data_IF_422181764155
#
_entry.id   IF_422181764155
#
_cell.length_a   1.000
_cell.length_b   1.000
_cell.length_c   1.000
_cell.angle_alpha   90.00
_cell.angle_beta   90.00
_cell.angle_gamma   90.00
#
_symmetry.space_group_name_H-M   'P 1'
#
loop_
_entity.id
_entity.type
_entity.pdbx_description
1 polymer ?
#
# COMPACT_ATOMS: atom_id res chain seq x y z
N UNK A 1 -50.15 37.23 2.15
CA UNK A 1 -50.51 36.14 1.98
C UNK A 1 -49.94 34.76 2.98
N UNK A 2 -51.00 34.22 3.83
CA UNK A 2 -50.75 33.91 4.82
C UNK A 2 -50.77 32.11 4.82
N UNK A 3 -49.97 31.32 5.11
CA UNK A 3 -50.38 29.92 5.39
C UNK A 3 -50.73 29.25 5.23
N UNK A 4 -50.77 27.51 4.84
CA UNK A 4 -49.96 27.13 6.04
C UNK A 4 -49.49 26.14 5.98
N UNK A 5 -48.17 25.30 6.71
CA UNK A 5 -48.24 23.90 7.24
C UNK A 5 -49.24 23.36 7.17
N UNK A 6 -49.45 22.02 7.76
CA UNK A 6 -48.10 20.98 8.49
C UNK A 6 -48.73 19.59 7.73
N UNK A 7 -47.38 18.73 8.20
CA UNK A 7 -47.25 17.37 8.79
C UNK A 7 -47.85 15.77 7.93
N UNK A 8 -46.62 14.69 8.10
CA UNK A 8 -46.73 13.39 8.07
C UNK A 8 -46.63 12.57 7.31
N UNK A 9 -45.85 11.34 7.21
CA UNK A 9 -45.14 10.42 6.75
C UNK A 9 -45.94 9.24 6.64
N UNK A 10 -45.19 7.83 6.47
CA UNK A 10 -44.83 6.68 6.92
C UNK A 10 -43.86 6.17 6.60
N UNK A 11 -42.54 6.15 7.48
CA UNK A 11 -42.60 4.77 8.21
C UNK A 11 -42.00 3.78 7.19
N UNK A 12 -40.28 3.72 7.09
CA UNK A 12 -40.16 2.41 7.31
C UNK A 12 -38.56 2.21 7.87
N UNK A 13 -38.28 1.76 9.42
CA UNK A 13 -37.57 1.63 9.29
C UNK A 13 -36.39 1.08 9.29
N UNK A 14 -35.13 0.81 9.23
CA UNK A 14 -33.46 0.22 8.32
C UNK A 14 -32.68 1.38 9.43
N UNK A 15 -32.08 0.38 10.37
CA UNK A 15 -30.93 0.40 11.07
C UNK A 15 -30.11 0.13 10.20
N UNK A 16 -28.77 0.78 10.56
CA UNK A 16 -27.10 0.21 10.19
C UNK A 16 -26.47 1.23 9.34
N UNK A 17 -25.56 1.95 10.51
CA UNK A 17 -24.36 1.88 10.76
C UNK A 17 -23.42 0.55 10.38
N UNK A 18 -22.39 0.19 9.94
CA UNK A 18 -21.02 1.15 9.95
C UNK A 18 -20.45 0.62 8.25
N UNK A 19 -20.06 2.15 8.04
CA UNK A 19 -19.28 1.96 7.22
C UNK A 19 -17.82 1.68 7.07
N UNK A 20 -17.98 0.31 6.50
CA UNK A 20 -16.86 -0.80 6.27
C UNK A 20 -15.80 -0.02 5.91
N UNK A 21 -13.93 -0.53 6.20
CA UNK A 21 -13.30 0.08 5.54
C UNK A 21 -13.00 -0.70 4.53
N UNK A 22 -13.06 0.08 3.46
CA UNK A 22 -12.66 -0.33 2.09
C UNK A 22 -12.89 -1.78 1.50
N UNK A 23 -14.29 -2.83 1.80
CA UNK A 23 -14.11 -3.77 1.31
C UNK A 23 -14.55 -3.90 -0.12
N UNK A 24 -13.72 -3.50 -0.94
CA UNK A 24 -13.67 -4.39 -2.21
C UNK A 24 -14.92 -5.05 -2.78
N UNK A 25 -16.15 -5.05 -3.21
CA UNK A 25 -17.46 -5.53 -3.59
C UNK A 25 -16.92 -6.77 -4.11
N UNK A 26 -17.12 -7.60 -3.82
CA UNK A 26 -16.96 -9.20 -4.24
C UNK A 26 -18.20 -9.73 -5.45
N UNK A 27 -17.13 -9.42 -6.64
CA UNK A 27 -18.02 -9.91 -7.63
C UNK A 27 -19.51 -10.67 -7.69
N UNK A 28 -20.60 -11.07 -7.88
CA UNK A 28 -21.59 -11.72 -8.08
C UNK A 28 -20.97 -12.89 -8.72
N UNK A 29 -21.29 -14.26 -7.81
CA UNK A 29 -20.91 -15.57 -8.58
C UNK A 29 -22.11 -15.73 -9.92
N UNK A 30 -21.48 -15.69 -11.10
CA UNK A 30 -21.77 -16.10 -12.88
C UNK A 30 -20.82 -16.94 -13.03
N UNK A 31 -21.15 -18.15 -13.16
CA UNK A 31 -21.04 -19.20 -14.07
C UNK A 31 -19.85 -19.65 -14.16
N UNK A 32 -18.94 -20.31 -13.33
CA UNK A 32 -17.47 -21.03 -13.00
C UNK A 32 -16.94 -21.58 -14.65
N UNK A 33 -17.14 -21.16 -15.65
CA UNK A 33 -16.09 -22.04 -16.55
C UNK A 33 -14.45 -22.57 -15.84
N UNK A 34 -13.75 -23.29 -15.34
CA UNK A 34 -12.80 -23.80 -14.89
C UNK A 34 -12.12 -23.09 -15.71
N UNK A 35 -11.87 -22.27 -15.76
CA UNK A 35 -10.35 -21.10 -16.35
C UNK A 35 -9.06 -21.46 -15.67
N UNK A 36 -8.11 -22.12 -16.21
CA UNK A 36 -6.79 -21.90 -15.57
C UNK A 36 -6.82 -20.70 -14.73
N UNK A 37 -6.55 -21.39 -13.83
CA UNK A 37 -6.18 -20.04 -12.42
C UNK A 37 -4.96 -19.75 -12.89
N UNK A 38 -3.95 -19.98 -12.80
CA UNK A 38 -2.54 -19.46 -13.42
C UNK A 38 -2.67 -18.68 -14.52
N UNK A 39 -3.51 -19.20 -15.30
CA UNK A 39 -3.72 -17.93 -16.82
C UNK A 39 -4.32 -16.56 -16.35
N UNK A 40 -5.37 -16.59 -15.68
CA UNK A 40 -6.44 -15.94 -15.25
C UNK A 40 -5.17 -14.93 -14.16
N UNK A 41 -4.55 -15.51 -13.46
CA UNK A 41 -3.49 -15.01 -12.25
C UNK A 41 -2.30 -14.01 -13.16
N UNK A 42 -1.78 -14.73 -14.09
CA UNK A 42 -0.89 -14.35 -15.14
C UNK A 42 -1.27 -12.75 -16.00
N UNK A 43 -2.81 -13.15 -16.42
CA UNK A 43 -3.53 -12.05 -17.14
C UNK A 43 -3.71 -10.89 -16.29
N UNK A 44 -4.12 -11.18 -15.06
CA UNK A 44 -4.73 -10.22 -13.60
C UNK A 44 -3.40 -9.20 -13.45
N UNK A 45 -1.94 -10.01 -13.57
CA UNK A 45 -0.73 -9.58 -12.54
C UNK A 45 -0.44 -8.96 -13.72
N UNK A 46 -0.66 -8.79 -15.09
CA UNK A 46 -0.09 -8.31 -16.09
C UNK A 46 -0.84 -7.48 -16.77
N UNK A 47 -2.67 -7.54 -16.27
CA UNK A 47 -3.28 -6.46 -16.26
C UNK A 47 -3.45 -5.25 -15.44
N UNK A 48 -3.24 -5.33 -14.09
CA UNK A 48 -3.00 -5.11 -12.63
C UNK A 48 -1.83 -4.13 -12.80
N UNK A 49 -1.51 -2.44 -12.83
CA UNK A 49 -0.17 -1.86 -12.44
C UNK A 49 -0.01 -2.42 -10.97
N UNK A 50 -0.76 -2.37 -10.37
CA UNK A 50 -0.75 -2.83 -8.51
C UNK A 50 0.30 -3.96 -8.41
N UNK A 51 -0.46 -5.01 -9.59
CA UNK A 51 0.22 -6.42 -9.17
C UNK A 51 1.77 -6.75 -10.37
N UNK A 52 2.14 -5.75 -11.00
CA UNK A 52 3.25 -5.40 -11.56
C UNK A 52 3.99 -4.77 -10.52
N UNK A 53 4.11 -3.50 -10.09
CA UNK A 53 4.84 -2.98 -9.56
C UNK A 53 4.89 -4.36 -8.53
N UNK A 54 4.45 -4.62 -7.36
CA UNK A 54 4.45 -5.97 -6.48
C UNK A 54 5.70 -7.30 -6.95
N UNK A 55 5.51 -7.49 -7.99
CA UNK A 55 6.48 -8.36 -9.05
C UNK A 55 7.73 -7.87 -8.90
N UNK A 56 7.81 -6.49 -9.46
CA UNK A 56 9.37 -5.70 -9.69
C UNK A 56 9.85 -5.44 -8.27
N UNK A 57 9.13 -5.30 -7.03
CA UNK A 57 9.34 -5.36 -5.76
C UNK A 57 10.15 -6.63 -5.47
N UNK A 58 9.27 -7.83 -5.58
CA UNK A 58 10.07 -9.12 -5.69
C UNK A 58 11.04 -9.25 -6.21
N UNK A 59 11.58 -8.85 -7.28
CA UNK A 59 12.69 -9.06 -8.25
C UNK A 59 13.75 -8.18 -8.01
N UNK A 60 13.24 -7.30 -7.49
CA UNK A 60 14.45 -6.28 -6.78
C UNK A 60 14.89 -6.63 -5.60
N UNK A 61 14.18 -7.28 -4.83
CA UNK A 61 14.72 -7.35 -3.75
C UNK A 61 15.61 -9.13 -3.30
N UNK A 62 14.96 -9.42 -4.45
CA UNK A 62 15.87 -10.78 -4.78
C UNK A 62 17.05 -10.42 -5.24
N UNK A 63 17.31 -9.49 -6.31
CA UNK A 63 18.41 -8.92 -6.96
C UNK A 63 19.56 -8.74 -5.64
N UNK A 64 18.84 -7.15 -5.10
CA UNK A 64 19.46 -6.88 -3.89
C UNK A 64 20.00 -8.28 -2.89
N UNK A 65 19.18 -9.50 -2.64
CA UNK A 65 19.69 -10.62 -1.87
C UNK A 65 21.09 -11.28 -2.04
N UNK A 66 20.55 -11.54 -3.55
CA UNK A 66 21.49 -12.32 -4.19
C UNK A 66 23.46 -11.69 -4.28
N UNK A 67 22.86 -9.59 -3.83
CA UNK A 67 24.15 -8.97 -4.13
C UNK A 67 24.67 -9.11 -2.61
N UNK A 68 23.97 -8.98 -1.65
CA UNK A 68 23.79 -9.36 0.01
C UNK A 68 25.36 -10.25 -0.01
N UNK A 69 24.64 -11.50 -0.65
CA UNK A 69 25.61 -12.84 -0.34
C UNK A 69 26.48 -13.02 -1.15
N UNK A 70 27.12 -11.90 -2.08
CA UNK A 70 28.15 -12.30 -3.23
C UNK A 70 27.88 -13.25 -3.99
N UNK A 71 26.45 -13.57 -4.32
CA UNK A 71 26.22 -15.00 -4.73
C UNK A 71 26.22 -14.23 -6.50
N UNK A 72 25.99 -12.67 -7.07
CA UNK A 72 25.91 -12.23 -8.44
C UNK A 72 26.88 -11.25 -8.38
N UNK A 73 27.35 -10.58 -9.97
CA UNK A 73 28.46 -9.76 -10.37
C UNK A 73 27.51 -8.23 -9.62
N UNK A 74 28.68 -7.44 -8.78
CA UNK A 74 27.82 -6.24 -8.58
C UNK A 74 27.75 -5.45 -9.70
N UNK A 75 28.48 -5.34 -10.82
CA UNK A 75 28.29 -4.27 -12.07
C UNK A 75 27.04 -4.55 -12.76
N UNK A 76 26.26 -5.73 -13.18
CA UNK A 76 25.52 -5.87 -13.81
C UNK A 76 24.31 -5.81 -13.05
N UNK A 77 24.27 -6.69 -11.80
CA UNK A 77 22.92 -6.64 -11.03
C UNK A 77 22.79 -5.83 -10.17
N UNK A 78 23.34 -4.98 -9.65
CA UNK A 78 23.34 -3.65 -8.89
C UNK A 78 22.34 -2.09 -10.08
N UNK A 79 22.86 -2.33 -11.28
CA UNK A 79 22.05 -1.34 -12.38
C UNK A 79 21.02 -1.89 -12.60
N UNK A 80 20.31 -3.21 -12.45
CA UNK A 80 19.77 -3.91 -13.11
C UNK A 80 18.35 -3.28 -11.69
N UNK A 81 18.56 -3.63 -10.65
CA UNK A 81 18.17 -3.26 -9.38
C UNK A 81 17.65 -1.89 -8.99
N UNK A 82 18.57 -1.02 -9.46
CA UNK A 82 18.31 0.45 -9.32
C UNK A 82 17.33 1.00 -10.50
N UNK A 83 17.39 0.35 -12.17
CA UNK A 83 16.92 0.65 -13.13
C UNK A 83 15.21 -0.34 -12.29
N UNK A 84 14.66 -1.63 -11.84
CA UNK A 84 13.44 -1.92 -11.53
C UNK A 84 13.10 -1.07 -10.27
N UNK A 85 14.06 -0.34 -9.97
CA UNK A 85 13.19 0.38 -8.58
C UNK A 85 12.58 1.48 -8.97
N UNK A 86 13.44 2.40 -9.90
CA UNK A 86 12.86 3.58 -11.11
C UNK A 86 11.46 3.33 -11.73
N UNK A 87 11.55 2.37 -12.58
CA UNK A 87 10.36 1.80 -13.08
C UNK A 87 9.40 1.72 -12.43
N UNK A 88 9.14 1.16 -11.09
CA UNK A 88 8.41 1.12 -10.09
C UNK A 88 7.88 2.49 -9.45
N UNK A 89 8.72 3.64 -9.38
CA UNK A 89 8.28 4.51 -9.03
C UNK A 89 7.93 4.85 -10.10
N UNK A 90 8.00 5.42 -11.17
CA UNK A 90 7.93 5.66 -12.51
C UNK A 90 6.05 5.23 -12.45
N UNK A 91 5.82 4.21 -12.84
CA UNK A 91 4.64 3.19 -12.63
C UNK A 91 3.51 3.78 -10.99
N UNK A 92 4.30 4.39 -10.57
CA UNK A 92 3.57 4.76 -8.90
C UNK A 92 3.44 6.69 -9.17
N UNK A 93 3.61 7.08 -10.66
CA UNK A 93 3.94 8.83 -10.79
C UNK A 93 2.40 8.83 -10.78
N UNK A 94 2.01 10.17 -9.66
CA UNK A 94 0.57 10.59 -9.89
C UNK A 94 -0.84 9.64 -9.27
N UNK A 95 0.09 9.36 -8.13
CA UNK A 95 -0.57 8.56 -7.45
C UNK A 95 -1.67 9.53 -6.46
N UNK A 96 -0.94 10.86 -6.32
CA UNK A 96 -1.43 11.99 -5.69
C UNK A 96 -2.82 12.30 -5.86
N UNK A 97 -3.32 11.95 -7.40
CA UNK A 97 -4.70 12.38 -7.63
C UNK A 97 -6.05 11.57 -6.88
N UNK A 98 -5.52 10.20 -6.88
CA UNK A 98 -6.07 9.34 -6.08
C UNK A 98 -6.32 9.87 -4.39
N UNK A 99 -5.92 10.27 -3.95
CA UNK A 99 -5.72 10.25 -2.29
C UNK A 99 -6.51 11.73 -2.41
N UNK A 100 -5.75 13.18 -3.03
CA UNK A 100 -7.18 14.47 -3.33
C UNK A 100 -8.28 13.87 -3.54
N UNK A 101 -8.88 12.82 -4.13
CA UNK A 101 -10.19 12.72 -4.27
C UNK A 101 -10.77 12.36 -3.21
N UNK A 102 -9.90 11.03 -2.31
CA UNK A 102 -10.53 10.90 -0.91
C UNK A 102 -10.52 11.99 -0.04
N UNK A 103 -9.60 12.83 -0.08
CA UNK A 103 -9.71 14.30 0.75
C UNK A 103 -10.69 15.17 0.92
N UNK A 104 -11.24 15.27 -0.59
CA UNK A 104 -12.52 15.99 -0.52
C UNK A 104 -13.90 15.37 0.38
N UNK A 105 -13.58 14.03 0.15
CA UNK A 105 -15.13 13.47 1.02
C UNK A 105 -14.67 12.73 2.46
N UNK A 106 -13.15 13.34 3.07
CA UNK A 106 -13.17 12.99 4.52
C UNK A 106 -13.28 14.30 5.23
N UNK A 107 -12.65 15.67 4.41
CA UNK A 107 -13.04 17.34 4.69
C UNK A 107 -14.45 17.49 5.12
N UNK A 108 -15.76 16.54 4.03
CA UNK A 108 -16.86 16.77 3.93
C UNK A 108 -17.65 15.92 5.09
N UNK A 109 -16.88 15.03 5.60
CA UNK A 109 -17.08 14.18 7.08
C UNK A 109 -16.73 14.74 8.03
N UNK A 110 -15.96 15.87 8.13
CA UNK A 110 -15.66 16.33 9.41
C UNK A 110 -14.60 15.31 10.45
N UNK A 111 -13.85 14.81 9.79
CA UNK A 111 -13.10 13.36 10.33
C UNK A 111 -11.56 14.27 10.41
N UNK A 112 -11.51 14.95 11.53
CA UNK A 112 -9.85 15.97 11.23
C UNK A 112 -8.52 14.90 11.61
N UNK A 113 -8.89 14.12 12.59
CA UNK A 113 -7.50 13.38 12.77
C UNK A 113 -7.19 12.67 11.21
N UNK A 114 -8.08 11.60 10.58
CA UNK A 114 -8.13 11.03 8.87
C UNK A 114 -7.88 11.71 7.95
N UNK A 115 -8.21 13.45 8.18
CA UNK A 115 -8.26 14.50 7.20
C UNK A 115 -6.54 14.65 7.20
N UNK A 116 -5.85 14.98 9.10
CA UNK A 116 -4.80 15.01 8.97
C UNK A 116 -3.84 13.95 8.34
N UNK A 117 -4.15 12.63 8.37
CA UNK A 117 -3.37 11.48 8.41
C UNK A 117 -3.29 11.62 6.68
N UNK A 118 -4.56 11.51 6.17
CA UNK A 118 -4.61 11.90 4.49
C UNK A 118 -3.60 13.14 3.82
N UNK A 119 -3.28 14.14 4.67
CA UNK A 119 -2.65 14.94 3.92
C UNK A 119 -1.09 14.88 4.12
N UNK A 120 -0.50 13.83 5.80
CA UNK A 120 0.57 13.33 5.36
C UNK A 120 0.99 12.29 4.27
N UNK A 121 -0.03 11.63 3.75
CA UNK A 121 -0.01 10.60 2.84
C UNK A 121 -0.13 11.32 1.60
N UNK A 122 -0.78 12.42 1.64
CA UNK A 122 -0.51 13.36 0.27
C UNK A 122 0.99 13.94 -0.24
N UNK A 123 1.56 14.18 1.18
CA UNK A 123 2.72 15.35 1.08
C UNK A 123 3.16 14.11 0.71
N UNK A 124 3.62 12.57 1.28
CA UNK A 124 4.18 11.51 1.14
C UNK A 124 4.38 11.59 -0.82
N UNK A 125 3.33 11.38 -1.23
CA UNK A 125 2.92 11.00 -2.52
C UNK A 125 3.60 12.08 -3.31
N UNK A 126 3.31 13.09 -3.07
CA UNK A 126 3.90 14.61 -4.07
C UNK A 126 5.31 14.03 -3.83
N UNK A 127 6.00 14.42 -2.52
CA UNK A 127 7.61 13.98 -2.24
C UNK A 127 8.29 12.74 -2.76
N UNK A 128 7.20 11.58 -2.94
CA UNK A 128 8.23 10.62 -4.04
C UNK A 128 8.27 11.00 -5.33
N UNK A 129 7.13 11.57 -5.57
CA UNK A 129 6.95 11.96 -7.22
C UNK A 129 8.05 12.79 -7.56
N UNK A 130 8.12 14.17 -6.62
CA UNK A 130 9.20 15.07 -6.87
C UNK A 130 10.54 13.86 -6.69
N UNK A 131 10.67 13.29 -6.01
CA UNK A 131 12.37 12.29 -5.93
C UNK A 131 12.34 11.56 -7.28
N UNK A 132 10.99 10.79 -7.69
CA UNK A 132 10.96 10.14 -8.57
C UNK A 132 11.56 10.90 -10.22
N UNK A 133 11.25 12.55 -10.11
CA UNK A 133 11.60 12.98 -11.32
C UNK A 133 12.66 13.63 -10.98
N UNK A 134 13.44 13.44 -10.18
CA UNK A 134 14.65 13.78 -10.02
C UNK A 134 15.69 12.57 -10.24
N UNK A 135 15.54 11.50 -10.30
CA UNK A 135 16.21 10.23 -10.33
C UNK A 135 16.04 10.04 -11.82
N UNK A 136 15.21 10.64 -12.66
CA UNK A 136 14.91 10.76 -14.26
C UNK A 136 15.91 11.41 -14.64
N UNK A 137 16.73 12.32 -14.09
CA UNK A 137 17.46 14.03 -14.13
C UNK A 137 16.48 14.85 -14.69
N UNK A 138 15.39 15.01 -14.13
CA UNK A 138 14.14 16.43 -14.61
C UNK A 138 14.51 17.12 -13.82
N UNK A 139 14.75 17.02 -12.67
CA UNK A 139 14.98 17.97 -11.16
C UNK A 139 16.18 17.97 -11.12
N UNK A 140 16.51 18.87 -10.03
CA UNK A 140 17.74 19.36 -9.68
C UNK A 140 17.67 18.91 -8.31
N UNK A 141 19.11 18.20 -7.97
CA UNK A 141 19.75 17.81 -6.93
C UNK A 141 19.34 18.25 -5.88
N UNK A 142 19.21 19.44 -5.42
CA UNK A 142 18.57 19.78 -4.06
C UNK A 142 17.34 19.52 -3.82
N UNK A 143 16.14 19.61 -4.70
CA UNK A 143 14.50 19.33 -4.49
C UNK A 143 14.71 17.47 -4.30
N UNK A 144 15.76 16.92 -4.97
CA UNK A 144 15.57 15.33 -4.84
C UNK A 144 15.89 14.96 -3.52
N UNK A 145 17.32 15.71 -2.77
CA UNK A 145 17.73 15.13 -1.59
C UNK A 145 16.52 15.55 -0.27
N UNK A 146 15.67 16.92 -1.16
CA UNK A 146 14.45 17.18 0.10
C UNK A 146 14.19 16.26 0.37
N UNK A 147 13.28 15.97 -1.03
CA UNK A 147 11.98 14.71 -1.32
C UNK A 147 12.18 13.78 -0.80
N UNK A 148 13.40 13.19 -0.69
CA UNK A 148 13.95 12.04 -0.52
C UNK A 148 13.65 11.92 0.98
N UNK A 149 13.89 12.88 2.19
CA UNK A 149 13.91 12.79 2.92
C UNK A 149 12.58 13.06 3.72
N UNK A 150 11.61 13.91 3.42
CA UNK A 150 10.58 14.12 3.24
C UNK A 150 9.71 12.94 3.30
N UNK A 151 9.48 12.29 2.04
CA UNK A 151 9.29 11.23 1.65
C UNK A 151 8.91 9.94 3.18
N UNK A 152 10.28 9.64 3.01
CA UNK A 152 10.79 8.49 4.37
C UNK A 152 10.07 8.68 5.54
N UNK A 153 10.00 10.22 5.98
CA UNK A 153 9.46 10.71 7.42
C UNK A 153 7.93 10.27 6.98
N UNK A 154 7.86 10.47 6.38
CA UNK A 154 5.55 10.78 5.88
C UNK A 154 5.54 9.37 5.52
N UNK A 155 6.29 8.38 5.20
CA UNK A 155 5.96 7.02 5.10
C UNK A 155 6.27 6.44 6.34
N UNK A 156 6.96 6.71 7.26
CA UNK A 156 7.98 6.48 8.17
C UNK A 156 6.24 6.52 9.39
N UNK A 157 5.50 7.51 9.62
CA UNK A 157 4.49 8.00 10.40
C UNK A 157 2.97 7.37 10.47
N UNK A 158 3.18 7.17 8.31
CA UNK A 158 1.86 6.40 8.00
C UNK A 158 1.84 4.85 7.92
N UNK A 159 2.84 4.42 7.90
CA UNK A 159 3.17 2.86 8.34
C UNK A 159 2.54 2.60 9.83
N UNK A 160 3.37 3.15 10.53
CA UNK A 160 2.94 3.63 11.90
C UNK A 160 1.40 2.95 12.44
N UNK A 161 0.71 4.19 11.36
CA UNK A 161 -0.70 4.04 11.78
C UNK A 161 -1.49 2.74 11.21
N UNK A 162 -0.55 2.29 10.24
CA UNK A 162 -0.88 1.25 9.37
C UNK A 162 -0.49 -0.05 10.64
N UNK A 163 0.29 -0.29 11.25
CA UNK A 163 0.49 -1.24 12.14
C UNK A 163 -0.58 -1.25 13.22
N UNK A 164 -0.82 -0.07 13.84
CA UNK A 164 -1.94 -0.06 14.64
C UNK A 164 -3.32 -0.36 14.11
N UNK A 165 -3.65 0.05 12.91
CA UNK A 165 -4.54 -0.51 12.18
C UNK A 165 -4.96 -1.65 11.99
N UNK A 166 -3.79 -2.41 11.15
CA UNK A 166 -4.39 -3.91 10.94
C UNK A 166 -4.31 -4.66 12.33
N UNK A 167 -3.13 -4.47 13.20
CA UNK A 167 -3.16 -4.82 15.09
C UNK A 167 -4.32 -4.78 15.55
N UNK A 168 -4.92 -3.78 15.55
CA UNK A 168 -6.27 -3.74 15.83
C UNK A 168 -7.51 -4.17 15.45
N UNK A 169 -7.34 -4.42 13.72
CA UNK A 169 -8.53 -4.93 12.92
C UNK A 169 -8.08 -6.42 13.88
N UNK A 170 -7.11 -7.42 13.14
CA UNK A 170 -6.79 -8.56 13.79
C UNK A 170 -7.42 -9.22 15.30
N UNK A 171 -6.75 -7.94 16.18
CA UNK A 171 -7.90 -8.52 17.77
C UNK A 171 -9.39 -8.58 17.03
N UNK A 172 -9.51 -7.42 16.50
CA UNK A 172 -11.38 -7.96 16.72
C UNK A 172 -11.51 -8.91 15.86
N UNK A 173 -11.29 -9.54 14.80
CA UNK A 173 -11.32 -11.15 14.43
C UNK A 173 -11.07 -12.05 15.06
N UNK A 174 -10.19 -12.67 15.94
CA UNK A 174 -10.25 -13.09 16.68
C UNK A 174 -11.25 -12.83 17.40
N UNK A 175 -11.57 -11.68 18.89
CA UNK A 175 -12.77 -12.06 19.37
C UNK A 175 -13.65 -12.05 18.94
N UNK A 176 -14.11 -12.33 17.61
CA UNK A 176 -15.43 -12.36 17.01
C UNK A 176 -15.27 -13.65 16.16
N UNK A 177 -14.16 -14.68 16.69
CA UNK A 177 -14.32 -15.65 16.00
C UNK A 177 -14.38 -15.81 14.45
N UNK A 178 -13.70 -15.45 13.60
CA UNK A 178 -14.00 -14.58 12.20
C UNK A 178 -13.49 -16.30 12.20
N UNK A 179 -13.50 -16.58 10.61
CA UNK A 179 -13.22 -17.40 9.57
C UNK A 179 -11.94 -17.41 9.42
N UNK A 180 -11.24 -18.83 9.41
CA UNK A 180 -10.18 -18.97 9.71
C UNK A 180 -9.35 -18.09 8.61
N UNK A 181 -9.52 -18.27 7.02
CA UNK A 181 -9.35 -17.17 6.04
C UNK A 181 -9.05 -16.05 6.12
N UNK A 182 -10.17 -15.21 7.11
CA UNK A 182 -10.05 -13.87 7.18
C UNK A 182 -8.85 -13.43 8.19
N UNK A 183 -8.70 -14.30 9.50
CA UNK A 183 -7.84 -14.71 10.23
C UNK A 183 -5.96 -14.53 10.13
N UNK A 184 -6.19 -15.59 8.71
CA UNK A 184 -4.78 -15.71 8.21
C UNK A 184 -4.54 -13.98 7.52
N UNK A 185 -5.60 -13.53 6.69
CA UNK A 185 -5.57 -12.42 6.06
C UNK A 185 -4.75 -10.95 6.65
N UNK A 186 -5.55 -11.05 7.88
CA UNK A 186 -5.34 -10.02 8.82
C UNK A 186 -3.58 -10.33 9.46
N UNK A 187 -3.48 -11.59 9.88
CA UNK A 187 -1.94 -12.21 10.33
C UNK A 187 -1.16 -11.52 8.95
N UNK A 188 -1.16 -11.72 8.08
CA UNK A 188 -0.51 -11.05 6.64
C UNK A 188 -0.53 -9.89 6.47
N UNK A 189 -1.50 -9.48 6.97
CA UNK A 189 -1.53 -7.75 6.44
C UNK A 189 -0.18 -7.24 8.19
N UNK A 190 -0.37 -7.58 8.92
CA UNK A 190 0.01 -6.87 10.28
C UNK A 190 1.62 -7.23 10.13
N UNK A 191 1.84 -8.72 9.99
CA UNK A 191 3.14 -9.54 9.62
C UNK A 191 3.89 -8.42 8.38
N UNK A 192 3.45 -7.89 7.26
CA UNK A 192 3.92 -6.98 6.16
C UNK A 192 3.78 -5.52 6.30
N UNK A 193 2.67 -5.45 7.43
CA UNK A 193 3.11 -3.69 7.66
C UNK A 193 4.17 -3.52 8.75
N UNK A 194 4.37 -4.74 9.48
CA UNK A 194 6.07 -4.73 10.65
C UNK A 194 7.33 -4.88 9.56
N UNK A 195 7.05 -5.50 9.17
CA UNK A 195 8.37 -5.73 7.43
C UNK A 195 8.56 -4.19 6.74
N UNK A 196 7.58 -3.16 6.60
CA UNK A 196 7.45 -2.20 6.25
C UNK A 196 7.85 -1.35 7.28
N UNK A 197 7.79 -1.71 8.13
CA UNK A 197 8.01 -0.22 9.62
C UNK A 197 9.89 -0.42 10.06
N UNK A 198 9.91 -1.77 9.53
CA UNK A 198 11.42 -2.28 10.02
C UNK A 198 12.04 -2.20 8.66
N UNK A 199 11.88 -1.70 7.41
CA UNK A 199 12.42 -1.51 5.93
C UNK A 199 12.66 -0.13 6.15
N UNK A 200 11.47 0.92 6.46
CA UNK A 200 11.51 2.16 6.29
C UNK A 200 11.93 3.16 7.49
N UNK A 201 12.42 2.54 8.58
CA UNK A 201 12.97 2.68 9.82
C UNK A 201 14.51 2.19 9.45
N UNK A 202 15.16 1.63 8.65
CA UNK A 202 16.35 1.27 8.12
C UNK A 202 17.13 3.11 7.28
N UNK A 203 15.87 3.57 6.37
CA UNK A 203 15.91 4.68 5.97
C UNK A 203 15.87 6.11 6.72
N UNK A 204 15.09 5.66 8.37
CA UNK A 204 15.23 6.99 8.78
C UNK A 204 16.26 6.81 9.10
N UNK A 205 16.68 6.16 10.28
CA UNK A 205 17.33 6.04 11.56
C UNK A 205 18.95 5.64 10.96
N UNK A 206 19.08 4.86 9.90
CA UNK A 206 20.66 4.84 9.34
C UNK A 206 21.37 3.97 10.14
N UNK A 207 20.71 2.70 10.96
CA UNK A 207 21.34 1.77 11.85
C UNK A 207 22.59 0.89 11.65
N UNK A 208 23.64 0.86 12.11
CA UNK A 208 24.64 0.42 11.07
C UNK A 208 25.25 -1.36 10.69
N UNK A 209 23.72 -1.94 10.96
CA UNK A 209 23.48 -3.03 10.38
C UNK A 209 22.29 -3.15 8.89
N UNK A 210 21.89 -1.35 8.88
CA UNK A 210 20.79 -1.25 7.86
C UNK A 210 20.51 -2.22 6.51
N UNK A 211 21.46 -2.32 5.64
CA UNK A 211 21.46 -3.10 4.37
C UNK A 211 21.21 -4.52 4.69
N UNK A 212 21.63 -5.10 5.44
CA UNK A 212 21.03 -6.78 5.45
C UNK A 212 19.42 -6.55 5.52
N UNK A 213 18.82 -6.16 7.05
CA UNK A 213 17.59 -5.74 7.85
C UNK A 213 16.82 -5.06 6.44
N UNK A 214 17.09 -4.33 5.68
CA UNK A 214 16.64 -3.66 4.76
C UNK A 214 16.56 -4.50 3.70
N UNK A 215 17.04 -5.31 3.06
CA UNK A 215 17.38 -6.42 2.24
C UNK A 215 15.90 -7.41 2.35
N UNK A 216 16.50 -8.35 3.54
CA UNK A 216 15.09 -9.05 4.42
C UNK A 216 13.60 -8.53 4.36
N UNK A 217 13.26 -7.05 5.32
CA UNK A 217 12.64 -6.61 5.13
C UNK A 217 11.80 -6.51 4.14
N UNK A 218 12.43 -5.59 2.97
CA UNK A 218 12.03 -5.32 1.81
C UNK A 218 11.64 -6.51 0.93
N UNK A 219 12.26 -8.10 0.90
CA UNK A 219 11.69 -9.15 0.52
C UNK A 219 10.43 -9.43 1.23
N UNK A 220 10.53 -9.64 2.63
CA UNK A 220 9.46 -10.32 3.50
C UNK A 220 8.23 -9.48 2.77
N UNK A 221 8.10 -7.94 3.31
CA UNK A 221 6.96 -7.26 2.46
C UNK A 221 6.48 -7.41 0.78
N UNK A 222 7.41 -7.70 0.50
CA UNK A 222 7.44 -8.14 -1.31
C UNK A 222 6.44 -9.41 -1.26
N UNK A 223 7.15 -10.48 -0.51
CA UNK A 223 6.06 -11.41 -0.56
C UNK A 223 5.01 -11.78 -0.20
N UNK A 224 4.71 -11.44 1.03
CA UNK A 224 3.65 -10.81 1.44
C UNK A 224 2.51 -10.60 1.13
N UNK A 225 2.74 -9.52 0.20
CA UNK A 225 2.02 -8.40 -0.75
C UNK A 225 1.66 -9.22 -1.66
N UNK A 226 2.41 -10.11 -2.55
CA UNK A 226 2.20 -11.08 -3.21
C UNK A 226 1.26 -12.35 -3.26
N UNK A 227 1.27 -13.06 -1.78
CA UNK A 227 0.61 -13.51 -1.45
C UNK A 227 -0.91 -12.93 -1.53
N UNK A 228 -1.31 -11.83 -0.41
CA UNK A 228 -2.42 -11.10 -0.74
C UNK A 228 -2.67 -11.20 -2.43
N UNK A 229 -2.34 -10.90 -3.10
CA UNK A 229 -2.44 -10.67 -4.15
C UNK A 229 -3.09 -12.22 -5.10
N UNK A 230 -2.34 -13.70 -5.16
CA UNK A 230 -2.37 -14.25 -4.81
C UNK A 230 -3.86 -15.52 -4.17
N UNK A 231 -3.77 -14.80 -3.14
CA UNK A 231 -5.36 -15.34 -2.39
C UNK A 231 -6.53 -14.53 -2.95
N UNK A 232 -6.39 -13.57 -3.49
CA UNK A 232 -7.59 -12.57 -4.09
C UNK A 232 -8.42 -13.71 -5.29
N UNK A 233 -7.68 -14.46 -5.96
CA UNK A 233 -7.63 -15.42 -7.11
C UNK A 233 -7.95 -16.98 -7.36
N UNK A 234 -7.74 -17.31 -5.94
CA UNK A 234 -7.88 -18.88 -5.50
C UNK A 234 -9.54 -18.78 -5.00
#
# INVERSE_FOLDING_TARGET
MTLPAPLTSPNQQGKNLPRNPSFCSLPEKKGQVRKNVWLTLWNSVRKDLDGRDKCMKILQYVIKLLLYHRVASPKKWSALATQLSITRQVLCLGNVLSDISVLNTTVKKGESYKTALLLIDICNAISDDVYCLYRIGILSKKWGLHSEIISAHCWFISIIYQVQTYYSNLCLLEGKGAHPQDLILAKVNVAKAIADLIFCGCDVFHPPSSQGLQVYSGLISGLLAGYKVYTKFK
#
